data_IF_392559097705
#
_entry.id   IF_392559097705
#
_cell.length_a   1.000
_cell.length_b   1.000
_cell.length_c   1.000
_cell.angle_alpha   90.00
_cell.angle_beta   90.00
_cell.angle_gamma   90.00
#
_symmetry.space_group_name_H-M   'P 1'
#
loop_
_entity.id
_entity.type
_entity.pdbx_description
1 polymer ?
#
# COMPACT_ATOMS: atom_id res chain seq x y z
N UNK A 1 0.08 1.00 -13.05
CA UNK A 1 0.23 2.63 -13.67
C UNK A 1 1.87 3.30 -13.44
N UNK A 2 2.04 4.28 -13.94
CA UNK A 2 3.46 4.95 -14.52
C UNK A 2 3.06 6.31 -14.58
N UNK A 3 4.13 6.98 -14.00
CA UNK A 3 4.27 8.75 -14.18
C UNK A 3 3.37 9.39 -12.90
N UNK A 4 4.29 10.53 -12.75
CA UNK A 4 3.39 11.24 -11.11
C UNK A 4 2.58 11.65 -11.33
N UNK A 5 1.70 11.64 -12.30
CA UNK A 5 0.47 11.95 -12.29
C UNK A 5 -0.92 11.17 -12.18
N UNK A 6 -0.79 9.86 -13.01
CA UNK A 6 -1.03 8.47 -12.70
C UNK A 6 -0.85 8.13 -11.15
N UNK A 7 0.27 8.27 -10.53
CA UNK A 7 0.46 8.00 -9.53
C UNK A 7 -0.51 8.94 -8.38
N UNK A 8 -0.08 10.17 -8.33
CA UNK A 8 -1.09 11.28 -7.77
C UNK A 8 -2.59 11.11 -7.78
N UNK A 9 -3.34 10.83 -8.92
CA UNK A 9 -4.43 10.00 -9.33
C UNK A 9 -4.76 9.44 -8.34
N UNK A 10 -4.04 7.89 -8.45
CA UNK A 10 -4.52 7.04 -7.77
C UNK A 10 -4.54 7.13 -6.40
N UNK A 11 -3.07 8.06 -5.44
CA UNK A 11 -3.23 7.94 -4.05
C UNK A 11 -4.66 9.35 -3.54
N UNK A 12 -4.97 10.25 -4.63
CA UNK A 12 -5.78 11.13 -4.58
C UNK A 12 -7.34 10.36 -3.89
N UNK A 13 -7.52 8.96 -4.42
CA UNK A 13 -8.78 8.34 -4.35
C UNK A 13 -8.10 7.52 -3.62
N UNK A 14 -7.25 6.84 -3.62
CA UNK A 14 -7.00 5.58 -2.14
C UNK A 14 -7.04 6.17 -1.15
N UNK A 15 -6.82 7.62 -1.08
CA UNK A 15 -6.57 7.90 0.39
C UNK A 15 -7.81 8.53 1.17
N UNK A 16 -8.90 8.77 -0.06
CA UNK A 16 -9.99 9.45 0.48
C UNK A 16 -10.58 8.81 1.47
N UNK A 17 -10.78 7.86 1.57
CA UNK A 17 -11.83 6.83 2.08
C UNK A 17 -10.72 6.25 3.38
N UNK A 18 -9.44 6.42 3.86
CA UNK A 18 -8.69 5.86 4.76
C UNK A 18 -8.83 6.05 5.71
N UNK A 19 -8.69 5.72 7.10
CA UNK A 19 -8.69 6.14 8.07
C UNK A 19 -7.75 5.77 9.05
N UNK A 20 -7.11 4.82 8.30
CA UNK A 20 -5.77 4.37 9.25
C UNK A 20 -4.83 3.57 8.22
N UNK A 21 -3.47 3.18 8.53
CA UNK A 21 -2.72 1.81 8.61
C UNK A 21 -1.64 1.94 9.11
N UNK A 22 -2.02 0.35 9.90
CA UNK A 22 -0.69 0.08 10.77
C UNK A 22 -0.15 -1.29 10.38
N UNK A 23 1.57 -1.07 10.52
CA UNK A 23 2.55 -2.82 10.00
C UNK A 23 1.88 -3.86 10.82
N UNK A 24 1.76 -5.20 10.23
CA UNK A 24 1.96 -6.07 10.81
C UNK A 24 2.58 -6.94 11.29
N UNK A 25 3.81 -6.93 10.97
CA UNK A 25 4.91 -7.01 11.20
C UNK A 25 6.34 -6.48 10.83
N UNK A 26 7.58 -7.43 10.65
CA UNK A 26 8.66 -6.69 10.63
C UNK A 26 8.86 -6.48 9.33
N UNK A 27 8.91 -5.14 9.22
CA UNK A 27 10.14 -4.47 7.39
C UNK A 27 11.02 -5.60 7.07
N UNK A 28 11.13 -5.78 6.25
CA UNK A 28 12.24 -6.78 5.21
C UNK A 28 12.56 -6.04 4.39
N UNK A 29 14.24 -6.25 4.25
CA UNK A 29 15.12 -5.08 3.67
C UNK A 29 16.04 -6.12 2.75
N UNK A 30 16.00 -6.38 1.66
CA UNK A 30 17.61 -6.80 0.98
C UNK A 30 17.71 -5.96 -0.26
N UNK A 31 18.80 -5.74 -0.33
CA UNK A 31 19.41 -4.82 -1.51
C UNK A 31 18.63 -3.68 -1.63
N UNK A 32 18.23 -2.97 -3.00
CA UNK A 32 17.35 -1.90 -2.96
C UNK A 32 15.67 -2.51 -3.05
N UNK A 33 15.48 -3.31 -2.57
CA UNK A 33 13.82 -3.85 -2.28
C UNK A 33 13.54 -3.70 -0.81
N UNK A 34 12.34 -3.17 -0.88
CA UNK A 34 11.74 -3.70 1.11
C UNK A 34 10.50 -4.25 0.77
N UNK A 35 10.28 -5.06 2.02
CA UNK A 35 8.74 -5.58 1.77
C UNK A 35 8.31 -5.72 2.87
N UNK A 36 6.90 -5.16 3.59
CA UNK A 36 6.11 -5.04 4.82
C UNK A 36 5.30 -5.55 4.11
N UNK A 37 4.25 -6.27 5.31
CA UNK A 37 2.89 -6.16 5.49
C UNK A 37 2.20 -5.16 6.34
N UNK A 38 1.00 -4.82 5.63
CA UNK A 38 0.52 -4.15 6.97
C UNK A 38 -1.22 -4.07 6.27
N UNK A 39 -2.29 -3.99 7.71
CA UNK A 39 -3.19 -3.55 7.27
C UNK A 39 -3.12 -2.18 7.12
N UNK A 40 -4.69 -1.53 6.01
CA UNK A 40 -5.40 -0.57 5.55
C UNK A 40 -6.79 -0.57 6.45
N UNK A 41 -7.31 0.71 7.21
CA UNK A 41 -8.64 0.32 7.18
C UNK A 41 -9.53 1.64 7.05
N UNK A 42 -10.47 1.30 6.34
CA UNK A 42 -10.68 2.32 5.12
C UNK A 42 -12.79 2.34 5.29
N UNK A 43 -13.28 3.71 5.46
CA UNK A 43 -14.54 3.49 5.67
C UNK A 43 -15.42 4.17 4.00
N UNK A 44 -15.96 2.83 3.30
CA UNK A 44 -16.25 3.31 2.44
C UNK A 44 -18.35 3.52 2.49
N UNK A 45 -18.37 4.51 3.10
CA UNK A 45 -20.02 4.72 3.76
C UNK A 45 -21.07 3.79 4.20
N UNK A 46 -20.74 2.53 3.73
CA UNK A 46 -21.22 1.25 4.59
C UNK A 46 -20.79 0.49 5.45
N UNK A 47 -19.80 1.03 6.11
CA UNK A 47 -18.90 0.44 7.14
C UNK A 47 -17.55 0.27 7.45
N UNK A 48 -16.80 -0.13 8.33
CA UNK A 48 -15.21 -0.23 8.02
C UNK A 48 -14.86 -1.30 7.68
N UNK A 49 -13.59 -0.74 6.87
CA UNK A 49 -13.27 -2.41 6.10
C UNK A 49 -12.02 -2.14 6.43
N UNK A 50 -11.44 -3.79 6.28
CA UNK A 50 -9.97 -4.07 6.63
C UNK A 50 -9.45 -4.62 5.57
N UNK A 51 -8.09 -4.02 4.79
CA UNK A 51 -7.80 -5.03 4.01
C UNK A 51 -6.30 -5.38 4.13
N UNK A 52 -5.32 -6.68 4.49
CA UNK A 52 -3.92 -7.11 4.43
C UNK A 52 -3.61 -6.73 3.37
N UNK A 53 -2.16 -6.30 3.27
CA UNK A 53 -1.98 -5.84 2.02
C UNK A 53 0.00 -6.43 2.58
N UNK A 54 0.55 -6.64 1.47
CA UNK A 54 2.06 -6.86 1.14
C UNK A 54 2.68 -5.89 0.46
N UNK A 55 3.20 -5.14 0.34
CA UNK A 55 3.66 -3.87 -0.73
C UNK A 55 5.29 -4.34 -0.42
N UNK A 56 5.66 -4.24 -2.02
CA UNK A 56 7.23 -4.45 -2.02
C UNK A 56 7.43 -2.72 -3.26
N UNK A 57 8.27 -2.14 -2.30
CA UNK A 57 9.15 -1.54 -3.01
C UNK A 57 10.50 -1.85 -3.55
N UNK A 58 10.45 -1.02 -4.57
CA UNK A 58 12.36 -1.24 -5.07
C UNK A 58 12.10 0.41 -5.15
N UNK A 59 13.83 0.82 -5.00
CA UNK A 59 14.47 2.13 -4.52
C UNK A 59 15.58 2.38 -5.97
N UNK A 60 15.54 3.26 -6.84
CA UNK A 60 16.56 3.74 -7.29
C UNK A 60 17.49 4.19 -6.96
N UNK A 61 18.71 4.50 -7.93
CA UNK A 61 20.26 4.86 -7.05
C UNK A 61 20.03 6.46 -6.48
N UNK A 62 19.13 6.88 -6.81
CA UNK A 62 18.28 8.48 -6.12
C UNK A 62 17.72 8.07 -4.84
N UNK A 63 17.38 6.82 -3.81
CA UNK A 63 17.23 6.31 -2.72
C UNK A 63 15.38 6.60 -3.06
N UNK A 64 14.89 6.98 -4.55
CA UNK A 64 13.38 7.08 -4.37
C UNK A 64 13.01 5.84 -4.72
N UNK A 65 11.39 5.82 -4.19
CA UNK A 65 10.69 4.32 -4.77
C UNK A 65 10.54 4.60 -6.17
N UNK A 66 10.76 3.70 -7.05
CA UNK A 66 10.55 4.01 -8.68
C UNK A 66 9.75 2.81 -8.58
N UNK A 67 9.19 2.16 -8.17
CA UNK A 67 8.57 0.82 -8.26
C UNK A 67 7.52 -0.07 -7.35
N UNK A 68 6.66 0.42 -6.91
CA UNK A 68 5.50 -0.68 -5.76
C UNK A 68 4.70 -1.51 -6.54
N UNK A 69 4.02 -2.60 -5.87
CA UNK A 69 3.46 -3.46 -5.81
C UNK A 69 2.77 -3.97 -4.66
N UNK A 70 1.73 -3.92 -5.09
CA UNK A 70 0.79 -4.30 -3.16
C UNK A 70 -0.03 -5.53 -3.77
N UNK A 71 0.37 -6.45 -3.09
CA UNK A 71 -0.09 -8.12 -3.25
C UNK A 71 -1.33 -7.99 -1.75
N UNK A 72 -2.35 -8.13 -2.54
CA UNK A 72 -3.31 -8.44 -2.27
C UNK A 72 -4.70 -8.65 -2.92
N UNK A 73 -5.74 -9.49 -2.71
CA UNK A 73 -6.97 -9.90 -2.99
C UNK A 73 -8.50 -9.78 -2.17
N UNK A 74 -9.08 -10.38 -2.43
CA UNK A 74 -10.68 -10.04 -1.74
C UNK A 74 -10.33 -11.07 -0.55
N UNK A 75 -9.46 -12.16 -0.70
CA UNK A 75 -9.16 -13.09 0.60
C UNK A 75 -8.53 -12.28 1.74
N UNK A 76 -7.97 -11.69 1.17
CA UNK A 76 -7.16 -10.34 2.28
C UNK A 76 -8.05 -9.31 2.78
N UNK A 77 -9.60 -9.01 2.64
CA UNK A 77 -10.40 -8.18 2.95
C UNK A 77 -10.97 -8.41 4.20
N UNK A 78 -11.19 -7.79 5.31
CA UNK A 78 -11.49 -8.35 6.52
C UNK A 78 -13.24 -6.76 6.90
N UNK A 79 -14.20 -7.35 7.14
CA UNK A 79 -15.28 -6.66 7.36
C UNK A 79 -15.48 -6.43 9.06
#
# INVERSE_FOLDING_TARGET
MRGTEAITSFYQHATAALKGAELLGDIRVAGDEVAFPFEITADLGAGIMKVQVIDLFHFNTDEKVDSMRAFWDQNNMKM
#
